data_IF_942614223501
#
_entry.id   IF_942614223501
#
_cell.length_a   1.000
_cell.length_b   1.000
_cell.length_c   1.000
_cell.angle_alpha   90.00
_cell.angle_beta   90.00
_cell.angle_gamma   90.00
#
_symmetry.space_group_name_H-M   'P 1'
#
loop_
_entity.id
_entity.type
_entity.pdbx_description
1 polymer ?
#
# COMPACT_ATOMS: atom_id res chain seq x y z
N UNK A 1 13.18 -7.65 -1.41
CA UNK A 1 12.27 -7.45 -2.23
C UNK A 1 10.25 -6.95 -1.65
N UNK A 2 10.26 -5.66 -1.03
CA UNK A 2 9.42 -5.27 -0.44
C UNK A 2 8.19 -5.47 -1.33
N UNK A 3 7.25 -6.22 -1.35
CA UNK A 3 6.26 -6.51 -1.95
C UNK A 3 5.30 -5.28 -1.13
N UNK A 4 4.93 -4.32 -1.51
CA UNK A 4 3.79 -3.30 -1.36
C UNK A 4 2.84 -3.91 -1.75
N UNK A 5 1.60 -4.47 -0.60
CA UNK A 5 0.42 -4.13 -0.99
C UNK A 5 -0.52 -3.16 -0.54
N UNK A 6 -1.15 -2.78 -1.86
CA UNK A 6 -1.33 -1.04 -1.42
C UNK A 6 -3.44 -1.59 -1.76
N UNK A 7 -4.30 -0.91 -0.94
CA UNK A 7 -5.67 -1.40 -0.43
C UNK A 7 -6.09 0.35 -0.16
N UNK A 8 -7.42 0.62 -1.27
CA UNK A 8 -7.52 2.31 -0.90
C UNK A 8 -8.93 2.55 -0.83
N UNK A 9 -9.95 3.42 -0.23
CA UNK A 9 -10.87 3.05 0.31
C UNK A 9 -12.16 4.03 -0.68
N UNK A 10 -12.63 3.57 -2.00
CA UNK A 10 -12.68 4.27 -2.82
C UNK A 10 -13.53 3.57 -4.31
N UNK A 11 -15.19 3.34 -3.54
CA UNK A 11 -16.10 2.87 -4.33
C UNK A 11 -16.49 3.56 -5.62
N UNK A 12 -15.53 4.59 -5.84
CA UNK A 12 -15.47 5.23 -7.37
C UNK A 12 -14.31 4.36 -8.10
N UNK A 13 -13.78 3.10 -7.97
CA UNK A 13 -13.58 2.47 -9.07
C UNK A 13 -14.03 0.79 -9.19
N UNK A 14 -15.39 1.19 -8.78
CA UNK A 14 -16.29 -0.44 -9.37
C UNK A 14 -16.43 -0.53 -10.77
N UNK A 15 -15.51 0.56 -11.59
CA UNK A 15 -15.98 0.78 -12.65
C UNK A 15 -14.70 0.27 -14.04
N UNK A 16 -13.69 0.21 -13.38
CA UNK A 16 -12.15 0.13 -13.90
C UNK A 16 -12.08 -1.40 -14.08
N UNK A 17 -12.89 -2.36 -14.01
CA UNK A 17 -12.50 -3.69 -14.71
C UNK A 17 -12.57 -4.86 -13.38
N UNK A 18 -14.26 -5.15 -13.60
CA UNK A 18 -14.36 -6.83 -13.34
C UNK A 18 -13.24 -7.36 -13.50
N UNK A 19 -12.17 -7.33 -13.95
CA UNK A 19 -11.05 -8.09 -14.79
C UNK A 19 -9.91 -7.60 -14.92
N UNK A 20 -9.26 -6.77 -13.90
CA UNK A 20 -8.20 -6.04 -13.34
C UNK A 20 -7.40 -6.62 -12.32
N UNK A 21 -8.44 -7.19 -11.58
CA UNK A 21 -8.47 -7.74 -9.87
C UNK A 21 -9.19 -8.74 -9.64
N UNK A 22 -8.96 -9.73 -10.41
CA UNK A 22 -9.35 -11.47 -10.30
C UNK A 22 -8.39 -11.91 -9.86
N UNK A 23 -6.88 -11.57 -9.22
CA UNK A 23 -6.66 -12.17 -8.40
C UNK A 23 -6.47 -13.01 -7.46
N UNK A 24 -6.66 -14.14 -6.25
CA UNK A 24 -6.91 -14.01 -5.51
C UNK A 24 -7.11 -13.55 -3.95
N UNK A 25 -7.42 -12.38 -4.27
CA UNK A 25 -7.55 -11.13 -3.56
C UNK A 25 -8.48 -11.43 -2.90
N UNK A 26 -8.51 -11.65 -1.21
CA UNK A 26 -10.05 -12.05 -0.66
C UNK A 26 -10.39 -10.36 -0.72
N UNK A 27 -11.42 -10.53 -1.23
CA UNK A 27 -12.92 -9.38 -1.20
C UNK A 27 -12.61 -8.52 0.17
N UNK A 28 -12.23 -7.32 0.78
CA UNK A 28 -11.77 -6.70 1.79
C UNK A 28 -12.99 -5.71 2.03
N UNK A 29 -13.28 -5.58 3.59
CA UNK A 29 -14.51 -4.49 3.77
C UNK A 29 -12.81 -3.37 4.33
N UNK A 30 -14.34 -1.95 3.96
CA UNK A 30 -13.23 -0.57 4.23
C UNK A 30 -13.96 0.54 5.06
N UNK A 31 -13.20 0.81 5.76
CA UNK A 31 -14.40 1.80 7.21
C UNK A 31 -13.42 2.77 7.09
N UNK A 32 -14.18 3.50 6.64
CA UNK A 32 -13.60 4.66 6.24
C UNK A 32 -14.47 6.02 7.22
N UNK A 33 -13.86 6.65 7.91
CA UNK A 33 -14.43 8.43 8.78
C UNK A 33 -13.46 9.27 8.41
N UNK A 34 -14.14 10.55 7.97
CA UNK A 34 -13.40 12.28 7.92
C UNK A 34 -14.61 12.60 8.57
N UNK A 35 -14.01 13.06 9.20
CA UNK A 35 -14.52 14.86 10.24
C UNK A 35 -13.60 15.84 10.53
N UNK A 36 -13.49 17.40 9.62
CA UNK A 36 -12.48 17.98 9.48
C UNK A 36 -11.13 17.90 9.48
N UNK A 37 -10.70 17.59 10.27
CA UNK A 37 -9.10 17.58 10.20
C UNK A 37 -8.56 16.01 10.85
N UNK A 38 -9.65 15.12 11.13
CA UNK A 38 -9.61 14.11 11.80
C UNK A 38 -9.81 12.90 10.44
N UNK A 39 -8.98 12.04 10.24
CA UNK A 39 -8.98 10.98 9.80
C UNK A 39 -8.61 9.35 10.36
N UNK A 40 -9.93 8.64 9.94
CA UNK A 40 -9.79 7.25 10.23
C UNK A 40 -9.98 5.98 9.22
N UNK A 41 -9.29 5.18 8.73
CA UNK A 41 -9.17 4.03 7.97
C UNK A 41 -9.04 2.91 8.68
N UNK A 42 -10.01 2.05 8.19
CA UNK A 42 -9.67 0.56 8.46
C UNK A 42 -10.38 -0.81 7.71
N UNK A 43 -8.85 -1.34 7.31
CA UNK A 43 -9.00 -2.88 6.27
C UNK A 43 -9.40 -4.11 7.09
N UNK A 44 -10.48 -4.81 6.77
CA UNK A 44 -10.35 -6.28 7.25
C UNK A 44 -10.33 -6.84 5.61
N UNK A 45 -9.46 -7.91 5.43
CA UNK A 45 -9.85 -8.88 4.65
C UNK A 45 -11.23 -10.34 4.79
N UNK A 46 -11.81 -10.66 4.10
CA UNK A 46 -13.26 -11.04 4.02
C UNK A 46 -12.76 -12.46 4.78
N UNK A 47 -11.68 -13.38 4.77
CA UNK A 47 -10.82 -14.26 5.28
C UNK A 47 -10.48 -13.86 6.72
N UNK A 48 -10.39 -12.44 6.95
CA UNK A 48 -9.51 -12.38 8.37
C UNK A 48 -8.05 -12.33 8.47
N UNK A 49 -7.31 -12.61 7.82
CA UNK A 49 -5.96 -12.86 7.45
C UNK A 49 -5.25 -11.62 7.49
N UNK A 50 -5.77 -10.50 6.95
CA UNK A 50 -5.16 -9.31 7.08
C UNK A 50 -5.91 -8.35 7.52
N UNK A 51 -5.40 -7.74 8.27
CA UNK A 51 -6.50 -5.92 8.91
C UNK A 51 -5.92 -5.24 9.15
N UNK A 52 -5.78 -3.84 8.72
CA UNK A 52 -5.06 -2.72 9.08
C UNK A 52 -5.74 -1.40 9.56
N UNK A 53 -5.84 -0.56 10.13
CA UNK A 53 -5.98 0.27 11.45
C UNK A 53 -5.39 1.77 11.37
N UNK A 54 -5.87 2.79 10.73
CA UNK A 54 -4.78 4.27 10.97
C UNK A 54 -6.03 5.09 11.37
N UNK A 55 -5.50 5.55 12.80
CA UNK A 55 -6.57 6.76 13.03
C UNK A 55 -5.72 8.15 13.36
N UNK A 56 -5.72 9.23 12.90
CA UNK A 56 -5.07 10.02 13.33
C UNK A 56 -5.45 11.84 12.97
N UNK A 57 -4.94 12.92 12.75
CA UNK A 57 -5.27 14.19 12.70
C UNK A 57 -4.36 15.05 11.68
N UNK A 58 -4.52 15.60 10.76
CA UNK A 58 -3.94 16.65 10.44
C UNK A 58 -2.52 16.94 11.03
N UNK A 59 -1.76 17.82 10.34
CA UNK A 59 -0.44 17.96 11.65
C UNK A 59 0.07 19.11 10.76
N UNK A 60 1.09 19.92 11.56
CA UNK A 60 1.83 20.66 10.89
C UNK A 60 3.66 20.08 10.23
N UNK A 61 3.38 19.27 11.40
CA UNK A 61 5.24 18.69 11.57
C UNK A 61 5.05 17.02 11.24
N UNK A 62 6.18 16.25 10.89
CA UNK A 62 6.09 15.13 11.17
C UNK A 62 6.68 14.66 12.67
N UNK A 63 6.36 13.55 12.72
CA UNK A 63 7.02 12.68 14.13
C UNK A 63 8.34 13.78 14.60
N UNK A 64 8.57 13.63 15.66
CA UNK A 64 10.02 14.33 15.91
C UNK A 64 11.04 13.21 15.36
N UNK A 65 10.91 11.82 16.23
CA UNK A 65 11.06 10.76 15.68
C UNK A 65 11.69 9.72 14.76
N UNK A 66 10.62 10.48 13.37
CA UNK A 66 10.70 9.93 11.86
C UNK A 66 12.16 9.75 11.45
N UNK A 67 12.03 8.91 10.78
CA UNK A 67 13.14 8.54 9.70
C UNK A 67 13.54 9.70 8.59
N UNK A 68 12.45 10.86 8.19
CA UNK A 68 12.73 11.63 7.42
C UNK A 68 12.94 13.24 8.19
N UNK A 69 14.08 13.77 7.80
CA UNK A 69 14.34 14.64 8.15
C UNK A 69 12.89 15.60 8.22
N UNK A 70 12.24 15.87 7.01
CA UNK A 70 10.85 17.13 6.85
C UNK A 70 10.09 16.24 6.03
N UNK A 71 8.98 17.18 5.99
CA UNK A 71 7.71 16.51 5.00
C UNK A 71 8.08 16.88 3.75
N UNK A 72 9.12 17.18 3.18
CA UNK A 72 9.82 17.66 1.44
C UNK A 72 10.61 16.24 1.34
N UNK A 73 11.06 15.71 2.48
CA UNK A 73 12.16 14.74 2.45
C UNK A 73 11.13 13.27 2.34
N UNK A 74 9.99 13.34 3.21
CA UNK A 74 9.20 12.22 3.27
C UNK A 74 8.38 12.27 1.53
N UNK A 75 7.45 13.28 1.22
CA UNK A 75 6.82 13.43 -0.27
C UNK A 75 7.64 13.22 -1.04
N UNK A 76 8.97 13.55 -1.60
CA UNK A 76 9.84 12.99 -2.28
C UNK A 76 10.43 11.57 -2.31
N UNK A 77 10.16 10.83 -1.53
CA UNK A 77 10.36 9.42 -0.92
C UNK A 77 8.95 8.75 -1.86
N UNK A 78 8.04 8.77 -1.32
CA UNK A 78 6.67 8.53 -1.61
C UNK A 78 6.29 8.94 -2.81
N UNK A 79 6.62 10.08 -3.74
CA UNK A 79 6.57 9.95 -5.16
C UNK A 79 7.94 8.85 -5.95
N UNK A 80 8.87 9.03 -5.54
CA UNK A 80 9.76 8.25 -6.51
C UNK A 80 8.95 6.74 -6.23
N UNK A 81 8.20 6.73 -5.10
CA UNK A 81 7.31 4.85 -5.03
C UNK A 81 6.05 4.87 -5.18
N UNK A 82 5.55 6.10 -6.64
CA UNK A 82 4.38 6.00 -7.12
C UNK A 82 4.00 4.79 -8.16
N UNK A 83 4.78 4.12 -8.70
CA UNK A 83 5.09 3.08 -9.61
C UNK A 83 5.46 1.36 -8.29
N UNK A 84 3.86 0.59 -8.27
CA UNK A 84 4.42 -0.70 -7.82
C UNK A 84 4.30 -1.89 -8.64
N UNK A 85 4.64 -3.07 -8.49
CA UNK A 85 4.44 -4.39 -9.04
C UNK A 85 3.82 -5.08 -8.29
N UNK A 86 2.77 -5.96 -8.74
CA UNK A 86 2.10 -7.09 -7.83
C UNK A 86 2.33 -8.04 -8.98
N UNK A 87 2.44 -9.58 -8.62
CA UNK A 87 2.16 -10.93 -9.30
C UNK A 87 1.13 -10.46 -10.16
N UNK A 88 1.34 -11.07 -11.39
CA UNK A 88 0.14 -11.17 -12.50
C UNK A 88 -0.75 -12.41 -11.72
N UNK A 89 -1.81 -12.09 -12.64
CA UNK A 89 -3.60 -13.31 -12.07
C UNK A 89 -2.77 -14.94 -12.33
N UNK A 90 -2.43 -14.74 -13.50
CA UNK A 90 -1.60 -15.77 -14.60
C UNK A 90 -0.68 -16.83 -13.26
N UNK A 91 0.40 -15.90 -13.06
CA UNK A 91 1.04 -16.39 -11.99
C UNK A 91 0.62 -16.60 -10.64
N UNK A 92 -0.55 -15.99 -9.84
CA UNK A 92 -1.19 -15.96 -8.70
C UNK A 92 -1.26 -17.78 -8.44
N UNK A 93 -0.37 -18.30 -7.91
CA UNK A 93 -0.46 -19.75 -7.06
C UNK A 93 0.69 -20.31 -8.01
N UNK A 94 1.24 -19.84 -9.00
CA UNK A 94 2.57 -20.35 -9.10
C UNK A 94 3.49 -21.03 -8.06
N UNK A 95 3.06 -21.94 -7.62
CA UNK A 95 4.11 -22.85 -6.37
C UNK A 95 5.23 -22.66 -5.91
N UNK A 96 5.85 -22.34 -5.17
CA UNK A 96 7.71 -22.40 -5.14
C UNK A 96 8.23 -21.44 -5.82
N UNK A 97 8.53 -20.28 -4.67
CA UNK A 97 9.49 -18.77 -6.14
C UNK A 97 10.90 -19.49 -6.51
N UNK A 98 10.98 -20.84 -5.98
CA UNK A 98 12.56 -21.61 -6.53
C UNK A 98 12.26 -22.13 -7.53
N UNK A 99 10.95 -22.44 -8.13
CA UNK A 99 10.57 -23.60 -8.93
C UNK A 99 11.09 -23.31 -10.53
N UNK A 100 11.52 -22.24 -10.76
CA UNK A 100 12.44 -21.86 -11.70
C UNK A 100 11.77 -21.49 -12.52
N UNK A 101 9.91 -21.23 -12.62
CA UNK A 101 8.91 -20.95 -13.71
C UNK A 101 9.10 -19.33 -13.73
N UNK A 102 9.04 -18.26 -14.90
CA UNK A 102 8.86 -17.36 -15.27
C UNK A 102 7.87 -16.81 -14.37
N UNK A 103 8.27 -15.75 -14.40
CA UNK A 103 6.84 -15.22 -13.78
C UNK A 103 6.40 -13.39 -13.93
N UNK A 104 5.49 -12.91 -14.17
CA UNK A 104 5.29 -12.02 -14.68
C UNK A 104 4.28 -11.16 -13.78
N UNK A 105 4.77 -9.88 -13.90
CA UNK A 105 4.29 -8.62 -12.50
C UNK A 105 4.02 -7.54 -13.25
N UNK A 106 2.35 -7.20 -13.06
CA UNK A 106 1.92 -6.00 -13.76
C UNK A 106 2.10 -4.92 -12.84
N UNK A 107 2.57 -3.49 -13.29
CA UNK A 107 2.50 -2.45 -12.79
C UNK A 107 1.38 -1.86 -12.52
N UNK A 108 1.37 -1.13 -11.34
CA UNK A 108 0.18 0.06 -11.48
C UNK A 108 1.06 1.43 -11.05
N UNK A 109 0.90 2.93 -11.14
CA UNK A 109 1.27 4.18 -10.76
C UNK A 109 -0.02 4.94 -10.45
N UNK A 110 0.20 5.44 -9.34
CA UNK A 110 -0.51 6.27 -9.01
C UNK A 110 0.11 8.04 -10.06
N UNK A 111 -0.40 7.87 -10.69
CA UNK A 111 -0.67 9.15 -11.67
C UNK A 111 -1.35 10.30 -11.29
N UNK A 112 -0.55 11.33 -11.05
CA UNK A 112 -1.20 12.69 -10.34
C UNK A 112 -0.44 14.06 -11.39
N UNK A 113 -1.07 15.20 -11.59
CA UNK A 113 -0.50 16.21 -11.79
C UNK A 113 0.04 17.02 -10.88
N UNK A 114 -0.60 16.73 -9.47
CA UNK A 114 -0.36 17.52 -8.31
C UNK A 114 0.07 16.90 -7.15
N UNK A 115 1.15 16.55 -6.99
CA UNK A 115 1.80 15.89 -5.57
C UNK A 115 1.66 16.71 -4.79
N UNK A 116 0.89 16.67 -3.51
CA UNK A 116 0.26 17.01 -2.02
C UNK A 116 0.49 15.90 -1.10
N UNK A 117 1.52 16.34 -0.33
CA UNK A 117 1.56 15.87 1.44
C UNK A 117 1.19 16.67 2.19
N UNK A 118 -0.21 15.93 3.11
CA UNK A 118 -0.03 16.42 4.37
C UNK A 118 0.95 15.48 5.26
N UNK A 119 1.52 15.66 7.23
CA UNK A 119 1.54 15.12 7.99
C UNK A 119 0.62 14.68 8.82
N UNK A 120 0.24 13.62 9.36
CA UNK A 120 -0.59 13.01 10.56
C UNK A 120 0.11 13.47 11.74
N UNK A 121 -0.67 13.45 12.34
CA UNK A 121 -0.36 13.14 14.27
C UNK A 121 -1.26 11.90 14.28
N UNK A 122 -0.83 10.23 14.50
CA UNK A 122 -1.31 9.50 14.69
C UNK A 122 -1.98 9.14 16.19
N UNK A 123 -3.12 8.91 16.06
CA UNK A 123 -3.78 8.80 17.86
C UNK A 123 -3.93 7.43 17.88
N UNK A 124 -3.64 6.48 16.54
CA UNK A 124 -3.86 4.87 16.50
C UNK A 124 -3.49 4.30 15.39
N UNK A 125 -2.58 2.97 15.22
CA UNK A 125 -1.96 2.50 14.49
C UNK A 125 -2.35 0.90 14.74
N UNK A 126 -2.52 -0.10 13.59
CA UNK A 126 -3.37 -1.14 14.01
C UNK A 126 -2.61 -1.56 12.58
N UNK A 127 -1.68 -3.44 12.83
CA UNK A 127 -1.53 -3.98 11.55
C UNK A 127 -1.44 -5.59 11.97
N UNK A 128 -2.23 -6.17 11.90
CA UNK A 128 -2.41 -7.94 12.20
C UNK A 128 -1.01 -8.29 11.64
N UNK A 129 -0.39 -7.55 10.63
CA UNK A 129 1.12 -8.86 9.80
C UNK A 129 1.85 -8.54 11.01
N UNK A 130 2.26 -7.10 11.52
CA UNK A 130 3.34 -6.84 12.38
C UNK A 130 3.08 -6.78 13.63
N UNK A 131 1.99 -7.40 14.35
CA UNK A 131 1.60 -7.79 15.45
C UNK A 131 1.25 -8.98 15.49
N UNK A 132 2.16 -9.77 14.45
CA UNK A 132 2.17 -11.59 14.48
C UNK A 132 3.00 -11.83 15.77
N UNK A 133 2.95 -12.13 16.87
CA UNK A 133 3.43 -12.64 17.87
C UNK A 133 4.89 -13.64 17.04
N UNK A 134 5.19 -13.47 15.92
CA UNK A 134 6.60 -13.91 15.38
C UNK A 134 7.71 -13.27 15.38
N UNK A 135 7.05 -12.03 15.70
CA UNK A 135 7.61 -10.44 15.47
C UNK A 135 8.54 -10.45 17.21
N UNK A 136 9.75 -9.26 17.49
CA UNK A 136 10.09 -9.28 18.46
C UNK A 136 9.35 -8.10 18.99
N UNK A 137 8.77 -7.44 19.83
CA UNK A 137 8.42 -6.11 20.15
C UNK A 137 9.01 -4.90 19.89
N UNK A 138 10.40 -5.47 19.53
CA UNK A 138 11.03 -3.92 18.97
C UNK A 138 11.75 -4.13 17.65
N UNK A 139 10.89 -5.15 17.27
CA UNK A 139 11.24 -5.85 15.73
C UNK A 139 10.92 -4.34 14.42
N UNK A 140 9.64 -3.58 14.97
CA UNK A 140 8.90 -2.93 13.94
C UNK A 140 8.67 -1.71 14.64
N UNK A 141 8.69 -0.54 14.23
CA UNK A 141 8.50 0.61 14.55
C UNK A 141 7.97 1.36 13.83
N UNK A 142 6.44 2.57 14.16
CA UNK A 142 5.39 2.91 13.64
C UNK A 142 6.32 4.12 13.44
N UNK A 143 6.38 5.12 11.69
CA UNK A 143 7.35 5.90 11.83
C UNK A 143 6.33 7.12 11.48
N UNK A 144 5.64 7.34 10.63
CA UNK A 144 4.72 8.56 9.78
C UNK A 144 3.23 8.30 8.99
N UNK A 145 2.97 8.69 9.25
CA UNK A 145 1.49 9.07 8.36
C UNK A 145 1.52 9.89 7.17
N UNK A 146 0.81 10.22 5.84
CA UNK A 146 0.63 10.98 4.44
C UNK A 146 -0.57 11.16 4.71
N UNK A 147 -1.26 12.08 4.40
CA UNK A 147 -2.47 12.38 3.80
C UNK A 147 -2.63 12.95 2.15
N UNK A 148 -2.68 12.63 1.42
CA UNK A 148 -3.21 13.15 0.20
C UNK A 148 -4.44 13.30 0.26
N UNK A 149 -5.15 14.60 -0.08
CA UNK A 149 -6.23 14.90 0.11
C UNK A 149 -6.39 15.79 -0.97
N UNK A 150 -7.88 16.23 -1.49
CA UNK A 150 -7.94 16.99 -2.69
C UNK A 150 -7.01 17.07 -3.95
N UNK A 151 -6.48 16.00 -4.38
CA UNK A 151 -5.73 15.97 -5.97
C UNK A 151 -6.23 15.23 -6.65
N UNK A 152 -6.44 15.66 -7.85
CA UNK A 152 -6.32 14.70 -9.19
C UNK A 152 -5.30 13.40 -9.52
N UNK A 153 -6.03 13.25 -9.85
CA UNK A 153 -5.30 11.53 -9.84
C UNK A 153 -5.66 10.86 -10.69
N UNK A 154 -5.35 9.46 -11.12
CA UNK A 154 -5.85 8.20 -11.93
C UNK A 154 -4.41 6.93 -11.75
N UNK A 155 -4.87 5.96 -11.43
CA UNK A 155 -4.14 4.87 -11.60
C UNK A 155 -3.96 4.12 -12.94
N UNK A 156 -2.78 4.01 -13.64
CA UNK A 156 -2.79 3.69 -14.47
C UNK A 156 -2.12 2.49 -14.87
N UNK A 157 -1.89 1.26 -15.32
CA UNK A 157 -1.68 0.38 -15.56
C UNK A 157 -0.32 0.88 -16.24
N UNK A 158 0.89 0.09 -16.01
CA UNK A 158 2.06 0.22 -16.32
C UNK A 158 2.42 -0.68 -17.62
N UNK A 159 3.85 -1.04 -18.55
CA UNK A 159 4.23 -2.05 -18.87
C UNK A 159 4.57 -3.60 -18.00
N UNK A 160 4.11 -4.67 -17.90
CA UNK A 160 4.29 -5.57 -16.89
C UNK A 160 5.88 -6.07 -17.87
N UNK A 161 6.53 -6.72 -16.00
CA UNK A 161 7.81 -7.29 -15.81
C UNK A 161 8.06 -8.68 -15.77
N UNK A 162 9.07 -9.39 -16.56
CA UNK A 162 9.01 -10.65 -16.15
C UNK A 162 10.47 -11.12 -15.79
N UNK A 163 10.28 -11.76 -14.53
CA UNK A 163 11.57 -12.12 -13.84
C UNK A 163 12.07 -13.87 -15.14
N UNK A 164 13.42 -13.31 -15.58
CA UNK A 164 14.26 -14.78 -16.24
C UNK A 164 14.07 -15.55 -15.17
N UNK A 165 14.03 -17.16 -16.12
CA UNK A 165 14.09 -18.23 -14.89
C UNK A 165 15.30 -18.24 -14.47
N UNK A 166 15.80 -19.13 -13.49
CA UNK A 166 17.07 -18.93 -12.71
C UNK A 166 17.91 -19.72 -13.62
N UNK A 167 18.79 -19.17 -13.78
CA UNK A 167 20.31 -19.88 -14.34
C UNK A 167 21.07 -20.95 -14.08
N UNK A 168 20.85 -22.05 -14.63
CA UNK A 168 20.89 -24.17 -14.52
C UNK A 168 22.32 -23.42 -13.59
N UNK A 169 22.64 -23.84 -12.50
CA UNK A 169 23.79 -24.01 -11.93
C UNK A 169 24.63 -24.92 -12.06
#
# INVERSE_FOLDING_TARGET
MLAVIRDTDSWLQVLFGSRLFSGSYSHATFETEEDGDHYAVEMRSDDGEANVAVDGRVADDLPPDSVFDDIDAASAFFREGSLGYAPAESDAGVGDPDSGAERTYEGVELDTETWSVEPLTVESVHSGFFEDQRLDDDAVRFDCALLMREIDHAWRQRESICTPPPAER
#
